data_IF_567182628507
#
_entry.id   IF_567182628507
#
_cell.length_a   1.000
_cell.length_b   1.000
_cell.length_c   1.000
_cell.angle_alpha   90.00
_cell.angle_beta   90.00
_cell.angle_gamma   90.00
#
_symmetry.space_group_name_H-M   'P 1'
#
loop_
_entity.id
_entity.type
_entity.pdbx_description
1 polymer ?
#
# COMPACT_ATOMS: atom_id res chain seq x y z
N UNK A 1 0.29 -14.44 15.22
CA UNK A 1 0.56 -13.08 14.79
C UNK A 1 0.04 -13.38 13.67
N UNK A 2 -1.01 -12.15 13.48
CA UNK A 2 -1.57 -11.25 12.00
C UNK A 2 -0.70 -10.07 11.55
N UNK A 3 -0.25 -9.89 10.16
CA UNK A 3 0.31 -9.02 9.32
C UNK A 3 -0.32 -8.48 8.97
N UNK A 4 -0.87 -7.12 8.51
CA UNK A 4 -1.88 -6.21 7.78
C UNK A 4 -0.64 -5.07 7.08
N UNK A 5 -0.83 -5.48 6.02
CA UNK A 5 -0.17 -4.72 4.96
C UNK A 5 -1.69 -3.81 4.16
N UNK A 6 -0.50 -2.33 3.91
CA UNK A 6 -1.63 -1.08 3.37
C UNK A 6 -0.78 -0.47 2.39
N UNK A 7 -1.51 -0.40 1.46
CA UNK A 7 -0.93 0.47 0.10
C UNK A 7 -1.86 1.81 0.18
N UNK A 8 -1.40 2.80 0.78
CA UNK A 8 -2.28 3.93 0.50
C UNK A 8 -2.62 4.70 -0.81
N UNK A 9 -3.74 5.15 -0.58
CA UNK A 9 -4.29 5.99 -1.87
C UNK A 9 -5.18 6.88 -1.13
N UNK A 10 -5.85 7.93 -2.05
CA UNK A 10 -6.44 8.76 -2.20
C UNK A 10 -8.05 8.36 -1.89
N UNK A 11 -8.08 7.36 -2.31
CA UNK A 11 -10.09 6.94 -2.26
C UNK A 11 -10.37 5.82 -1.03
N UNK A 12 -9.93 4.67 -1.50
CA UNK A 12 -9.41 3.76 -0.52
C UNK A 12 -8.16 2.71 -0.68
N UNK A 13 -7.29 2.64 0.11
CA UNK A 13 -6.16 2.15 0.12
C UNK A 13 -6.39 0.46 0.08
N UNK A 14 -5.31 -0.22 -0.61
CA UNK A 14 -5.65 -1.85 -0.54
C UNK A 14 -4.64 -2.16 0.75
N UNK A 15 -5.78 -3.04 1.12
CA UNK A 15 -5.37 -3.77 2.51
C UNK A 15 -5.12 -5.62 2.18
N UNK A 16 -4.10 -6.03 2.87
CA UNK A 16 -4.36 -7.30 2.80
C UNK A 16 -3.75 -8.14 4.33
N UNK A 17 -4.33 -8.93 4.82
CA UNK A 17 -4.29 -9.90 6.17
C UNK A 17 -3.47 -10.99 5.88
N UNK A 18 -2.52 -11.05 6.30
CA UNK A 18 -1.79 -12.26 6.67
C UNK A 18 -1.99 -12.92 7.95
N UNK A 19 -1.88 -14.28 7.59
CA UNK A 19 -1.73 -15.24 8.84
C UNK A 19 -0.65 -16.33 8.54
N UNK A 20 0.61 -16.58 9.57
CA UNK A 20 1.32 -17.69 9.17
C UNK A 20 2.00 -17.00 7.66
N UNK A 21 2.46 -16.41 7.23
CA UNK A 21 2.88 -16.54 6.05
C UNK A 21 1.95 -16.42 4.70
N UNK A 22 0.81 -16.49 5.06
CA UNK A 22 -0.38 -16.79 4.05
C UNK A 22 -1.50 -15.69 3.78
N UNK A 23 -1.71 -15.22 2.67
CA UNK A 23 -2.80 -14.48 2.35
C UNK A 23 -4.08 -14.70 2.83
N UNK A 24 -4.86 -13.99 3.79
CA UNK A 24 -6.34 -14.62 4.52
C UNK A 24 -7.13 -13.96 3.34
N UNK A 25 -6.75 -12.29 3.32
CA UNK A 25 -8.35 -11.62 2.83
C UNK A 25 -7.65 -10.57 2.14
N UNK A 26 -8.17 -9.72 1.26
CA UNK A 26 -7.26 -8.80 0.02
C UNK A 26 -8.68 -8.12 0.18
N UNK A 27 -8.35 -6.67 0.51
CA UNK A 27 -10.11 -5.39 0.63
C UNK A 27 -9.29 -4.27 -0.31
N UNK A 28 -10.41 -3.11 -0.17
CA UNK A 28 -10.22 -1.72 -0.28
C UNK A 28 -10.64 -0.92 0.48
N UNK A 29 -10.52 -0.56 1.88
CA UNK A 29 -10.50 0.08 2.76
C UNK A 29 -10.59 1.83 2.71
N UNK A 30 -11.85 2.52 2.49
CA UNK A 30 -11.60 4.10 2.84
C UNK A 30 -10.48 4.53 3.85
N UNK A 31 -9.92 5.54 3.72
CA UNK A 31 -9.54 6.37 4.97
C UNK A 31 -10.43 6.32 6.29
N UNK A 32 -11.80 6.72 5.86
CA UNK A 32 -12.35 7.00 7.35
C UNK A 32 -12.87 5.78 7.92
N UNK A 33 -13.00 4.58 7.49
CA UNK A 33 -13.47 3.60 8.01
C UNK A 33 -12.09 2.25 8.22
N UNK A 34 -10.85 2.72 7.46
CA UNK A 34 -9.86 2.17 8.58
C UNK A 34 -9.54 1.43 9.64
N UNK A 35 -10.04 2.79 10.80
CA UNK A 35 -9.45 2.42 12.26
C UNK A 35 -10.60 1.28 12.50
N UNK A 36 -12.48 1.40 11.97
CA UNK A 36 -13.07 0.87 12.54
C UNK A 36 -12.97 -0.94 11.62
N UNK A 37 -12.73 -1.00 10.82
CA UNK A 37 -12.08 -1.89 10.29
C UNK A 37 -10.92 -3.15 10.78
N UNK A 38 -9.87 -2.12 10.80
CA UNK A 38 -8.62 -2.89 11.99
C UNK A 38 -9.39 -3.49 13.50
N UNK A 39 -10.30 -2.69 13.92
CA UNK A 39 -10.87 -3.45 15.07
C UNK A 39 -11.53 -5.08 15.14
N UNK A 40 -11.80 -5.32 13.83
CA UNK A 40 -12.71 -6.46 13.92
C UNK A 40 -11.75 -7.40 13.14
N UNK A 41 -9.88 -7.00 13.24
CA UNK A 41 -9.13 -8.07 12.70
C UNK A 41 -8.71 -8.93 13.42
N UNK A 42 -8.04 -8.63 14.43
CA UNK A 42 -7.80 -9.32 16.06
C UNK A 42 -7.17 -7.73 17.26
N UNK A 43 -6.94 -8.27 18.05
CA UNK A 43 -6.97 -8.06 19.33
C UNK A 43 -5.48 -7.04 18.87
N UNK A 44 -5.39 -6.03 19.70
CA UNK A 44 -4.23 -5.32 19.37
C UNK A 44 -2.42 -5.58 19.29
N UNK A 45 -2.59 -6.30 20.74
CA UNK A 45 -1.33 -7.25 20.86
C UNK A 45 -0.62 -8.19 19.74
N UNK A 46 -1.99 -8.64 19.02
CA UNK A 46 -1.42 -9.85 17.54
C UNK A 46 -1.78 -9.16 16.19
N UNK A 47 -1.68 -7.87 16.24
CA UNK A 47 -1.08 -7.46 14.71
C UNK A 47 0.04 -6.35 15.11
N UNK A 48 0.77 -6.58 13.80
CA UNK A 48 1.55 -5.55 12.70
C UNK A 48 0.82 -5.12 11.86
N UNK A 49 1.00 -3.53 12.12
CA UNK A 49 0.51 -3.08 10.59
C UNK A 49 2.03 -2.63 9.66
N UNK A 50 1.62 -3.17 8.67
CA UNK A 50 2.74 -2.73 7.41
C UNK A 50 2.46 -1.45 6.64
N UNK A 51 2.81 -0.29 6.55
CA UNK A 51 2.42 0.48 5.37
C UNK A 51 3.54 0.70 4.54
N UNK A 52 3.04 0.77 3.43
CA UNK A 52 3.93 1.90 2.42
C UNK A 52 4.08 3.02 2.82
N UNK A 53 4.67 3.71 3.30
CA UNK A 53 5.49 5.21 3.16
C UNK A 53 5.95 6.00 2.05
N UNK A 54 5.47 7.02 1.11
CA UNK A 54 5.93 7.42 0.19
C UNK A 54 6.25 8.32 0.55
N UNK A 55 6.72 8.96 1.91
CA UNK A 55 7.54 10.37 1.96
C UNK A 55 8.98 9.68 2.50
N UNK A 56 8.95 8.35 2.92
CA UNK A 56 10.68 7.79 2.16
C UNK A 56 11.37 7.71 1.42
N UNK A 57 10.87 8.21 0.25
CA UNK A 57 11.84 8.50 -0.76
C UNK A 57 11.74 10.50 -1.23
N UNK A 58 12.66 10.71 -1.74
CA UNK A 58 12.77 12.17 -1.55
C UNK A 58 12.33 13.04 -3.12
N UNK A 59 12.71 12.14 -3.86
CA UNK A 59 12.31 13.14 -5.07
C UNK A 59 11.28 12.18 -6.03
N UNK A 60 10.64 13.41 -6.66
CA UNK A 60 9.27 12.65 -7.93
C UNK A 60 10.49 12.94 -8.80
N UNK A 61 11.01 11.94 -9.60
CA UNK A 61 12.15 12.11 -10.63
C UNK A 61 11.59 12.64 -11.71
N UNK A 62 12.13 13.42 -12.63
CA UNK A 62 12.07 13.49 -13.53
C UNK A 62 11.75 12.81 -15.34
N UNK A 63 10.62 12.77 -15.47
CA UNK A 63 10.17 11.32 -16.41
C UNK A 63 10.69 12.39 -17.70
N UNK A 64 11.20 11.04 -18.51
CA UNK A 64 11.45 11.47 -20.07
C UNK A 64 10.15 11.57 -21.04
N UNK A 65 9.19 12.55 -21.31
CA UNK A 65 8.51 12.53 -22.06
C UNK A 65 8.40 12.88 -23.63
N UNK A 66 8.12 12.07 -24.51
CA UNK A 66 8.48 12.59 -25.51
C UNK A 66 8.26 13.33 -26.66
N UNK A 67 6.98 14.27 -25.98
CA UNK A 67 6.20 15.86 -26.26
C UNK A 67 6.18 16.61 -25.52
N UNK A 68 6.97 18.35 -26.43
CA UNK A 68 7.14 18.54 -25.88
C UNK A 68 6.10 20.04 -25.05
N UNK A 69 4.33 19.84 -25.76
CA UNK A 69 3.84 20.54 -26.01
C UNK A 69 2.71 21.15 -24.34
N UNK A 70 3.08 20.17 -23.20
CA UNK A 70 2.26 19.84 -21.94
C UNK A 70 3.06 19.11 -20.67
N UNK A 71 4.18 19.16 -21.06
CA UNK A 71 5.16 18.46 -20.17
C UNK A 71 5.37 18.74 -18.69
N UNK A 72 5.25 20.09 -18.50
CA UNK A 72 5.11 20.65 -17.44
C UNK A 72 3.74 20.68 -16.38
N UNK A 73 2.63 21.04 -17.10
CA UNK A 73 1.21 20.94 -16.41
C UNK A 73 0.98 19.39 -16.24
N UNK A 74 1.47 18.14 -16.98
CA UNK A 74 1.41 16.94 -16.50
C UNK A 74 2.63 16.84 -15.66
N UNK A 75 3.47 17.44 -15.34
CA UNK A 75 4.49 17.10 -14.16
C UNK A 75 4.12 17.53 -12.64
N UNK A 76 3.29 18.93 -12.91
CA UNK A 76 2.71 20.00 -12.30
C UNK A 76 1.43 18.69 -10.99
N UNK A 77 0.52 18.31 -12.42
CA UNK A 77 -0.69 17.35 -11.87
C UNK A 77 0.37 16.13 -11.11
N UNK A 78 1.09 15.33 -11.64
CA UNK A 78 1.62 14.38 -11.04
C UNK A 78 1.89 14.72 -9.54
N UNK A 79 3.01 15.62 -9.70
CA UNK A 79 3.61 15.81 -7.95
C UNK A 79 2.64 16.46 -6.99
N UNK A 80 1.00 16.93 -7.53
CA UNK A 80 0.34 17.05 -6.72
C UNK A 80 -0.51 16.30 -6.23
N UNK A 81 -1.08 15.28 -6.97
CA UNK A 81 -1.13 13.61 -6.57
C UNK A 81 -0.35 12.79 -5.69
N UNK A 82 0.93 13.02 -6.54
CA UNK A 82 1.82 12.69 -4.95
C UNK A 82 1.97 12.99 -3.46
N UNK A 83 1.86 14.35 -3.87
CA UNK A 83 1.45 15.42 -2.27
C UNK A 83 0.56 14.69 -1.83
N UNK A 84 -0.93 14.61 -2.33
CA UNK A 84 -2.16 13.75 -2.10
C UNK A 84 -2.20 12.29 -1.22
N UNK A 85 -1.23 11.69 -2.27
CA UNK A 85 -0.55 10.15 -1.62
C UNK A 85 0.09 10.64 -0.12
N UNK A 86 1.06 11.26 -0.19
CA UNK A 86 2.02 11.36 0.61
C UNK A 86 1.15 11.80 2.02
N UNK A 87 0.42 13.23 1.88
CA UNK A 87 -0.82 13.24 3.00
C UNK A 87 -1.47 12.25 3.64
N UNK A 88 -2.00 11.16 2.37
CA UNK A 88 -3.13 10.64 2.92
C UNK A 88 -1.86 9.34 3.96
N UNK A 89 -1.22 8.90 3.32
CA UNK A 89 -0.15 7.61 3.98
C UNK A 89 0.14 8.49 5.26
N UNK A 90 0.45 9.96 5.69
CA UNK A 90 1.14 10.56 6.65
C UNK A 90 -0.17 10.34 7.57
N UNK A 91 -1.35 10.43 7.37
CA UNK A 91 -2.91 10.90 7.96
C UNK A 91 -3.40 9.81 8.40
N UNK A 92 -2.96 8.33 7.74
CA UNK A 92 -3.77 6.58 8.21
C UNK A 92 -2.09 6.40 9.39
N UNK A 93 -1.03 6.69 8.89
CA UNK A 93 -0.01 6.10 9.90
C UNK A 93 -0.13 6.85 11.14
N UNK A 94 -0.46 8.05 11.37
CA UNK A 94 -0.91 9.48 12.91
C UNK A 94 -2.18 8.10 13.38
N UNK A 95 -3.03 8.15 12.30
CA UNK A 95 -4.78 7.78 12.78
C UNK A 95 -4.35 6.54 13.47
N UNK A 96 -3.77 5.82 12.73
CA UNK A 96 -3.78 3.86 12.96
C UNK A 96 -2.63 3.88 14.71
N UNK A 97 -1.71 4.58 14.36
CA UNK A 97 -0.97 4.65 15.53
C UNK A 97 -1.24 5.26 16.94
N UNK A 98 -2.49 6.54 17.06
CA UNK A 98 -3.01 7.34 17.98
C UNK A 98 -4.29 6.28 18.45
N UNK A 99 -4.80 5.35 18.03
CA UNK A 99 -5.52 4.31 18.03
C UNK A 99 -5.08 3.08 18.35
N UNK A 100 -3.76 3.28 18.65
CA UNK A 100 -2.71 1.88 19.65
C UNK A 100 -2.34 0.89 19.01
N UNK A 101 -2.43 1.14 17.71
CA UNK A 101 -1.62 -0.38 16.24
C UNK A 101 -0.31 -0.20 16.37
N UNK A 102 0.19 -1.08 16.96
CA UNK A 102 1.91 -1.28 16.25
C UNK A 102 2.25 -1.21 14.68
N UNK A 103 2.68 0.31 14.16
CA UNK A 103 2.87 0.43 12.84
C UNK A 103 4.06 0.50 12.42
N UNK A 104 4.86 -0.13 11.45
CA UNK A 104 6.23 -0.12 10.89
C UNK A 104 5.69 0.44 9.47
N UNK A 105 6.53 1.74 9.56
CA UNK A 105 6.65 2.06 8.23
C UNK A 105 7.41 1.52 7.11
N UNK A 106 7.02 1.09 5.63
CA UNK A 106 7.73 0.61 4.83
C UNK A 106 8.05 1.46 3.49
N UNK A 107 9.19 1.33 3.05
CA UNK A 107 9.57 1.81 1.76
C UNK A 107 8.63 1.45 0.40
N UNK A 108 8.53 1.84 -0.30
CA UNK A 108 7.86 1.54 -1.53
C UNK A 108 8.59 0.28 -2.38
N UNK A 109 7.92 -0.75 -2.29
CA UNK A 109 9.01 -2.00 -2.75
C UNK A 109 9.10 -1.42 -4.60
N UNK A 110 10.46 -2.31 -4.78
CA UNK A 110 11.19 -1.77 -6.01
C UNK A 110 11.81 -3.51 -6.67
N UNK A 111 11.70 -3.44 -7.88
CA UNK A 111 12.40 -4.25 -8.71
C UNK A 111 11.31 -5.22 -10.01
N UNK A 112 11.66 -5.70 -10.11
CA UNK A 112 10.95 -6.98 -11.52
C UNK A 112 9.91 -7.71 -10.70
N UNK A 113 10.27 -8.39 -10.14
CA UNK A 113 8.77 -9.47 -9.34
C UNK A 113 8.08 -8.20 -8.96
N UNK A 114 7.69 -7.20 -8.03
CA UNK A 114 6.46 -6.43 -7.60
C UNK A 114 5.89 -5.40 -8.65
N UNK A 115 6.73 -5.10 -9.65
CA UNK A 115 6.22 -4.96 -11.56
C UNK A 115 5.53 -5.83 -12.00
N UNK A 116 6.04 -6.93 -11.87
CA UNK A 116 5.10 -8.04 -12.29
C UNK A 116 4.07 -8.40 -11.29
N UNK A 117 3.66 -8.60 -10.13
CA UNK A 117 2.73 -8.62 -9.33
C UNK A 117 1.61 -7.84 -9.70
N UNK A 118 2.32 -6.54 -9.51
CA UNK A 118 1.24 -5.10 -9.72
C UNK A 118 0.51 -5.46 -10.88
N UNK A 119 0.55 -5.58 -11.88
CA UNK A 119 0.43 -5.88 -13.50
C UNK A 119 -0.43 -7.42 -13.77
N UNK A 120 -0.10 -8.95 -13.16
CA UNK A 120 -0.08 -9.52 -13.50
C UNK A 120 -0.69 -10.67 -12.36
N UNK A 121 -1.62 -11.00 -12.46
CA UNK A 121 -2.14 -11.40 -11.18
C UNK A 121 -2.49 -12.84 -11.07
N UNK A 122 -2.13 -13.70 -12.63
CA UNK A 122 -1.88 -14.58 -12.55
C UNK A 122 -0.33 -15.37 -11.98
N UNK A 123 0.57 -14.19 -11.91
CA UNK A 123 1.96 -13.97 -11.38
C UNK A 123 2.08 -14.06 -9.79
N UNK A 124 0.74 -12.86 -9.73
CA UNK A 124 1.01 -12.42 -8.11
C UNK A 124 0.22 -14.36 -7.47
N UNK A 125 -0.50 -14.75 -7.84
CA UNK A 125 -1.09 -15.91 -7.74
C UNK A 125 -0.51 -16.76 -7.16
N UNK A 126 0.42 -17.36 -8.45
CA UNK A 126 1.46 -18.06 -8.57
C UNK A 126 2.52 -17.92 -7.09
N UNK A 127 3.30 -16.87 -7.02
CA UNK A 127 3.79 -16.41 -5.89
C UNK A 127 3.47 -16.52 -4.74
N UNK A 128 2.67 -15.87 -4.36
CA UNK A 128 1.88 -15.67 -3.47
C UNK A 128 0.69 -16.92 -2.56
N UNK A 129 0.47 -17.81 -3.52
CA UNK A 129 -0.40 -18.71 -3.01
C UNK A 129 -2.15 -18.44 -3.28
N UNK A 130 -2.22 -16.87 -3.73
CA UNK A 130 -3.70 -16.23 -3.57
C UNK A 130 -4.42 -17.03 -4.90
N UNK A 131 -5.70 -17.68 -4.24
CA UNK A 131 -6.87 -18.53 -5.26
C UNK A 131 -8.17 -17.26 -5.48
N UNK A 132 -8.14 -16.11 -5.07
CA UNK A 132 -9.22 -15.15 -4.74
C UNK A 132 -8.76 -14.29 -5.92
N UNK A 133 -9.79 -13.13 -6.39
CA UNK A 133 -9.67 -12.17 -7.35
C UNK A 133 -8.32 -11.07 -6.64
N UNK A 134 -7.89 -10.21 -7.50
CA UNK A 134 -6.88 -9.05 -6.86
C UNK A 134 -7.16 -7.77 -7.32
N UNK A 135 -6.82 -6.78 -6.92
CA UNK A 135 -6.81 -5.63 -7.79
C UNK A 135 -5.30 -5.01 -7.51
N UNK A 136 -4.76 -4.21 -8.13
CA UNK A 136 -3.47 -3.40 -8.10
C UNK A 136 -2.76 -3.20 -6.74
N UNK A 137 -4.21 -2.51 -6.09
CA UNK A 137 -3.40 -1.86 -5.05
C UNK A 137 -3.71 -2.52 -3.64
N UNK A 138 -4.39 -4.08 -3.69
CA UNK A 138 -4.32 -5.08 -2.60
C UNK A 138 -3.45 -6.10 -2.83
N UNK A 139 -2.43 -6.46 -4.19
CA UNK A 139 -1.65 -6.89 -4.68
C UNK A 139 0.06 -6.45 -3.87
N UNK A 140 -0.10 -4.66 -4.18
CA UNK A 140 0.77 -3.93 -3.28
C UNK A 140 1.00 -4.41 -1.98
N UNK A 141 0.13 -3.83 -1.45
CA UNK A 141 -0.39 -4.06 -0.03
C UNK A 141 -0.03 -5.49 0.92
N UNK A 142 -0.44 -6.83 -0.48
CA UNK A 142 0.06 -8.03 0.12
C UNK A 142 1.79 -8.62 0.43
N UNK A 143 1.95 -7.81 -1.37
CA UNK A 143 3.32 -8.00 -0.94
C UNK A 143 4.16 -7.16 0.19
N UNK A 144 3.56 -5.43 0.15
CA UNK A 144 4.00 -5.13 1.69
C UNK A 144 4.11 -5.68 3.12
N UNK A 145 2.84 -6.50 3.13
CA UNK A 145 2.82 -6.90 4.20
C UNK A 145 4.34 -8.58 4.46
N UNK A 146 3.99 -8.94 3.18
CA UNK A 146 5.29 -10.58 3.06
C UNK A 146 6.29 -10.06 2.88
N UNK A 147 6.78 -8.82 2.08
CA UNK A 147 8.26 -8.41 2.05
C UNK A 147 8.82 -7.09 2.62
N UNK A 148 7.53 -6.23 3.12
CA UNK A 148 8.04 -4.95 3.17
C UNK A 148 8.86 -4.92 4.85
N UNK A 149 10.22 -4.01 4.46
CA UNK A 149 11.07 -3.86 5.57
C UNK A 149 11.39 -2.50 5.98
#
# INVERSE_FOLDING_TARGET
MIVIGIDPDLTASGVAVIHNGRILELDRIPFTGMTKWLSYQSALNDLLIKIEDPNLIKPTFPRMMPTARNKQAVSNRISQNVGQVKAVATLLIETITAAGYQVKCCRPLVGGHKAMCKKDAAYFNKLTGWAGRSNEDCRDAALIALFGV
#
